data_IF_381376374318
#
_entry.id   IF_381376374318
#
_cell.length_a   1.000
_cell.length_b   1.000
_cell.length_c   1.000
_cell.angle_alpha   90.00
_cell.angle_beta   90.00
_cell.angle_gamma   90.00
#
_symmetry.space_group_name_H-M   'P 1'
#
loop_
_entity.id
_entity.type
_entity.pdbx_description
1 polymer ?
#
# COMPACT_ATOMS: atom_id res chain seq x y z
N UNK A 1 7.55 -10.80 11.14
CA UNK A 1 7.02 -10.41 9.64
C UNK A 1 5.58 -11.18 8.89
N UNK A 2 4.89 -11.68 10.21
CA UNK A 2 3.57 -12.41 9.73
C UNK A 2 2.45 -10.98 9.99
N UNK A 3 2.69 -10.23 10.96
CA UNK A 3 2.32 -8.60 10.83
C UNK A 3 2.38 -8.05 9.50
N UNK A 4 3.50 -8.07 8.75
CA UNK A 4 3.60 -7.27 7.85
C UNK A 4 3.48 -7.89 6.55
N UNK A 5 3.00 -9.27 6.55
CA UNK A 5 2.26 -9.66 5.66
C UNK A 5 0.97 -9.77 5.73
N UNK A 6 0.12 -9.34 6.75
CA UNK A 6 -0.95 -9.26 7.04
C UNK A 6 -1.01 -7.66 6.58
N UNK A 7 -0.33 -6.47 6.82
CA UNK A 7 -0.57 -5.23 6.26
C UNK A 7 -0.13 -5.27 4.87
N UNK A 8 0.20 -6.11 4.14
CA UNK A 8 1.03 -5.73 2.63
C UNK A 8 -0.60 -6.30 1.77
N UNK A 9 -1.10 -7.68 2.59
CA UNK A 9 -2.49 -7.75 2.06
C UNK A 9 -3.56 -7.45 2.39
N UNK A 10 -3.60 -7.11 3.25
CA UNK A 10 -4.85 -5.85 3.11
C UNK A 10 -4.58 -4.43 2.49
N UNK A 11 -3.29 -4.17 2.41
CA UNK A 11 -3.00 -2.72 1.10
C UNK A 11 -3.62 -3.32 -0.29
N UNK A 12 -3.46 -4.60 -0.42
CA UNK A 12 -3.80 -5.25 -2.04
C UNK A 12 -5.09 -5.18 -1.74
N UNK A 13 -5.92 -6.11 -1.11
CA UNK A 13 -7.35 -5.94 -1.05
C UNK A 13 -7.66 -4.57 -0.71
N UNK A 14 -7.52 -3.24 -0.07
CA UNK A 14 -8.24 -1.93 -0.46
C UNK A 14 -7.93 -1.95 -1.92
N UNK A 15 -6.85 -1.61 -1.96
CA UNK A 15 -6.47 -0.84 -3.61
C UNK A 15 -7.28 -1.84 -4.43
N UNK A 16 -7.39 -3.18 -4.74
CA UNK A 16 -8.18 -4.04 -5.32
C UNK A 16 -9.69 -3.58 -5.11
N UNK A 17 -10.31 -3.05 -4.35
CA UNK A 17 -11.51 -2.87 -3.89
C UNK A 17 -12.27 -1.12 -4.52
N UNK A 18 -11.11 -0.62 -4.83
CA UNK A 18 -10.93 0.93 -5.35
C UNK A 18 -11.23 0.52 -6.61
N UNK A 19 -10.56 -0.52 -7.29
CA UNK A 19 -10.77 -0.51 -8.61
C UNK A 19 -12.08 -1.67 -8.89
N UNK A 20 -12.35 -2.29 -8.44
CA UNK A 20 -14.08 -3.06 -8.18
C UNK A 20 -15.44 -1.85 -8.41
N UNK A 21 -14.74 -0.73 -7.86
CA UNK A 21 -16.03 -0.18 -7.12
C UNK A 21 -16.02 1.08 -8.38
N UNK A 22 -14.99 1.39 -8.22
CA UNK A 22 -14.40 3.26 -9.22
C UNK A 22 -14.05 2.50 -10.46
N UNK A 23 -13.67 1.74 -10.99
CA UNK A 23 -13.20 1.39 -12.15
C UNK A 23 -11.37 1.88 -12.83
N UNK A 24 -11.09 1.68 -13.40
CA UNK A 24 -9.76 2.07 -14.25
C UNK A 24 -9.79 3.44 -14.71
N UNK A 25 -10.79 3.75 -15.03
CA UNK A 25 -10.94 5.11 -15.39
C UNK A 25 -10.68 6.79 -14.23
N UNK A 26 -11.34 7.63 -14.47
CA UNK A 26 -11.04 8.88 -13.04
C UNK A 26 -10.04 8.54 -12.51
N UNK A 27 -8.69 8.40 -13.13
CA UNK A 27 -7.13 8.44 -12.85
C UNK A 27 -7.41 7.57 -11.48
N UNK A 28 -7.50 5.90 -11.80
CA UNK A 28 -7.30 5.20 -10.61
C UNK A 28 -6.24 4.13 -10.83
N UNK A 29 -5.61 4.37 -11.98
CA UNK A 29 -4.61 3.53 -12.32
C UNK A 29 -3.13 3.25 -11.61
N UNK A 30 -3.32 4.31 -10.48
CA UNK A 30 -2.22 4.32 -9.44
C UNK A 30 -2.90 3.31 -8.91
N UNK A 31 -3.80 2.54 -8.20
CA UNK A 31 -4.37 2.23 -7.73
C UNK A 31 -4.19 0.71 -7.66
N UNK A 32 -4.43 0.44 -9.15
CA UNK A 32 -3.86 -0.67 -9.61
C UNK A 32 -2.76 -1.19 -9.59
N UNK A 33 -1.73 -0.23 -9.60
CA UNK A 33 -0.22 -0.90 -9.93
C UNK A 33 -0.39 -0.86 -8.53
N UNK A 34 -0.50 -0.35 -7.54
CA UNK A 34 -0.06 -0.49 -6.02
C UNK A 34 -0.56 -1.94 -5.47
N UNK A 35 -2.00 -2.21 -6.25
CA UNK A 35 -2.58 -3.23 -5.41
C UNK A 35 -1.42 -4.39 -6.03
N UNK A 36 -0.52 -4.05 -7.95
CA UNK A 36 0.14 -5.69 -8.33
C UNK A 36 1.33 -5.07 -7.39
N UNK A 37 2.02 -3.72 -6.84
CA UNK A 37 2.78 -3.79 -6.28
C UNK A 37 3.13 -4.44 -4.77
N UNK A 38 2.33 -4.14 -4.20
CA UNK A 38 1.93 -4.88 -2.77
C UNK A 38 1.77 -6.34 -2.60
N UNK A 39 1.09 -6.85 -3.57
CA UNK A 39 1.40 -8.52 -3.74
C UNK A 39 2.52 -8.78 -4.14
N UNK A 40 2.97 -8.16 -5.20
CA UNK A 40 4.47 -8.41 -5.01
C UNK A 40 5.61 -8.42 -3.84
N UNK A 41 5.22 -7.62 -3.28
CA UNK A 41 6.17 -6.99 -1.73
C UNK A 41 5.58 -8.00 -0.78
N UNK A 42 4.41 -8.55 -0.76
CA UNK A 42 4.15 -9.56 0.49
C UNK A 42 4.70 -10.94 -0.11
N UNK A 43 5.31 -11.41 -1.85
CA UNK A 43 5.37 -12.45 -1.93
C UNK A 43 6.80 -12.16 -1.76
N UNK A 44 7.59 -10.96 -1.67
CA UNK A 44 9.09 -11.03 -1.41
C UNK A 44 8.96 -11.06 0.02
N UNK A 45 8.58 -10.37 0.75
CA UNK A 45 8.41 -10.56 2.19
C UNK A 45 8.61 -12.10 2.64
N UNK A 46 7.21 -12.82 2.12
CA UNK A 46 7.06 -14.21 2.28
C UNK A 46 8.07 -15.31 2.17
N UNK A 47 8.52 -15.05 0.88
CA UNK A 47 10.13 -15.61 0.93
C UNK A 47 11.37 -15.09 1.29
N UNK A 48 11.33 -14.37 2.19
CA UNK A 48 12.48 -13.89 2.85
C UNK A 48 13.57 -13.30 1.76
N UNK A 49 13.40 -12.84 0.90
CA UNK A 49 14.27 -12.04 -0.07
C UNK A 49 14.83 -10.84 0.81
N UNK A 50 16.37 -10.63 0.10
CA UNK A 50 17.12 -9.85 0.55
C UNK A 50 16.47 -8.61 0.22
N UNK A 51 16.73 -7.67 1.20
CA UNK A 51 16.02 -5.88 1.18
C UNK A 51 14.23 -5.92 0.62
N UNK A 52 14.09 -6.95 1.05
CA UNK A 52 12.38 -6.79 0.75
C UNK A 52 12.10 -5.58 1.70
N UNK A 53 12.74 -5.83 3.14
CA UNK A 53 12.21 -4.35 3.42
C UNK A 53 12.24 -3.34 3.46
N UNK A 54 13.24 -2.97 3.03
CA UNK A 54 13.41 -2.00 1.79
C UNK A 54 13.11 -1.30 0.39
N UNK A 55 12.75 -2.26 0.05
CA UNK A 55 11.74 -2.27 -0.89
C UNK A 55 10.20 -1.59 -0.31
N UNK A 56 9.88 -2.79 0.77
CA UNK A 56 8.47 -2.31 1.74
C UNK A 56 8.63 -0.78 1.65
N UNK A 57 9.81 -0.29 2.78
CA UNK A 57 9.43 0.64 3.15
C UNK A 57 9.33 1.79 2.10
N UNK A 58 10.52 1.79 0.92
CA UNK A 58 10.26 2.79 -0.17
C UNK A 58 9.30 2.91 -1.10
N UNK A 59 8.41 1.98 -1.31
CA UNK A 59 7.31 2.02 -2.11
C UNK A 59 6.01 1.98 -1.62
N UNK A 60 6.17 1.49 0.03
CA UNK A 60 4.80 2.36 0.36
C UNK A 60 5.00 3.59 1.08
N UNK A 61 6.07 4.22 1.36
CA UNK A 61 6.50 5.74 1.38
C UNK A 61 5.81 6.43 -0.29
N UNK A 62 6.25 6.06 -1.30
CA UNK A 62 5.52 6.51 -2.37
C UNK A 62 4.43 6.44 -2.65
N UNK A 63 3.50 5.34 -2.17
CA UNK A 63 2.40 5.54 -2.20
C UNK A 63 1.59 6.23 -1.36
N UNK A 64 2.22 6.08 0.05
CA UNK A 64 1.86 7.21 0.89
C UNK A 64 1.23 8.92 0.68
N UNK A 65 2.50 9.10 -0.14
CA UNK A 65 3.04 10.58 -0.66
C UNK A 65 1.82 10.40 -1.67
N UNK A 66 1.73 9.55 -2.42
CA UNK A 66 0.57 9.71 -4.18
C UNK A 66 -0.20 10.48 -3.72
N UNK A 67 -0.83 9.44 -2.80
CA UNK A 67 -2.08 9.19 -1.96
C UNK A 67 -2.53 10.89 -1.25
N UNK A 68 -1.18 11.21 -0.50
CA UNK A 68 -1.48 12.34 0.30
C UNK A 68 -2.20 13.47 -0.60
N UNK A 69 -1.18 13.29 -1.97
CA UNK A 69 -1.00 14.57 -2.55
C UNK A 69 -2.78 14.37 -3.39
N UNK A 70 -3.32 13.10 -4.06
CA UNK A 70 -4.34 13.27 -4.85
C UNK A 70 -5.54 13.13 -3.59
N UNK A 71 -5.41 13.22 -2.24
CA UNK A 71 -6.48 13.14 -1.49
C UNK A 71 -7.74 13.43 -1.50
N UNK A 72 -7.68 15.16 -2.17
CA UNK A 72 -9.11 15.43 -2.06
C UNK A 72 -9.77 15.40 -3.78
N UNK A 73 -9.44 14.34 -4.51
CA UNK A 73 -10.04 14.57 -6.09
C UNK A 73 -11.41 13.29 -5.48
N UNK A 74 -12.28 14.46 -6.79
CA UNK A 74 -14.35 14.10 -5.97
C UNK A 74 -14.47 12.75 -6.54
N UNK A 75 -13.40 11.72 -7.38
CA UNK A 75 -13.75 11.06 -7.99
C UNK A 75 -13.85 9.73 -7.13
N UNK A 76 -13.29 9.89 -6.33
CA UNK A 76 -13.12 8.88 -5.17
C UNK A 76 -13.57 8.60 -3.96
N UNK A 77 -14.14 7.36 -3.09
CA UNK A 77 -14.67 7.69 -1.80
C UNK A 77 -13.66 7.89 -0.44
N UNK A 78 -14.13 9.23 -0.08
CA UNK A 78 -12.73 9.92 1.05
C UNK A 78 -12.98 8.34 1.92
N UNK A 79 -13.62 7.95 2.45
CA UNK A 79 -13.96 7.13 3.50
C UNK A 79 -12.46 5.81 3.12
N UNK A 80 -12.67 5.47 1.32
CA UNK A 80 -11.67 4.12 1.51
C UNK A 80 -10.69 5.07 0.91
N UNK A 81 -10.24 6.18 0.47
CA UNK A 81 -9.05 6.64 1.11
C UNK A 81 -8.52 6.53 2.19
N UNK A 82 -8.88 6.95 3.23
CA UNK A 82 -8.76 7.52 4.74
C UNK A 82 -8.23 5.72 5.23
N UNK A 83 -8.78 4.62 5.01
CA UNK A 83 -8.55 3.75 5.18
C UNK A 83 -7.32 3.31 4.55
N UNK A 84 -7.16 3.40 3.03
CA UNK A 84 -6.04 2.85 2.28
C UNK A 84 -4.74 3.99 3.04
N UNK A 85 -5.15 5.16 3.07
CA UNK A 85 -3.76 6.16 4.22
C UNK A 85 -3.21 5.57 5.44
N UNK A 86 -4.20 5.23 5.99
CA UNK A 86 -3.91 4.09 7.08
C UNK A 86 -3.07 3.33 6.97
N UNK A 87 -3.57 2.18 6.49
CA UNK A 87 -2.85 1.31 6.00
C UNK A 87 -1.83 1.52 5.24
N UNK A 88 -1.28 2.46 4.69
CA UNK A 88 0.07 3.24 4.18
C UNK A 88 0.62 3.16 5.20
N UNK A 89 0.21 4.39 5.86
CA UNK A 89 1.02 4.81 7.05
C UNK A 89 1.61 3.43 7.99
N UNK A 90 0.54 2.96 8.40
CA UNK A 90 0.96 1.76 8.88
C UNK A 90 2.22 0.82 8.81
N UNK A 91 1.79 0.65 7.20
CA UNK A 91 3.04 -0.31 6.75
C UNK A 91 4.13 0.26 6.52
N UNK A 92 4.27 1.70 6.37
CA UNK A 92 5.69 2.46 6.38
C UNK A 92 5.83 2.50 7.77
N UNK A 93 5.33 2.86 8.79
CA UNK A 93 5.70 2.67 10.26
C UNK A 93 6.29 1.64 10.98
N UNK A 94 5.73 0.24 10.60
CA UNK A 94 5.94 -1.32 10.96
C UNK A 94 6.98 -1.41 10.59
N UNK A 95 7.12 -1.38 8.61
CA UNK A 95 8.45 -1.60 8.29
C UNK A 95 9.62 -0.75 8.70
N UNK A 96 9.43 0.48 9.05
CA UNK A 96 10.89 1.22 9.25
C UNK A 96 11.03 0.76 11.02
N UNK A 97 10.05 0.32 11.36
CA UNK A 97 10.12 0.17 12.76
C UNK A 97 11.07 -1.64 13.21
N UNK A 98 10.69 -2.14 12.00
CA UNK A 98 11.63 -3.72 12.01
C UNK A 98 12.93 -3.31 11.53
N UNK A 99 12.94 -2.61 10.44
CA UNK A 99 14.48 -2.35 9.96
C UNK A 99 15.51 -1.50 10.64
N UNK A 100 14.91 -0.81 11.17
CA UNK A 100 16.08 0.25 12.15
C UNK A 100 15.51 0.04 13.67
N UNK A 101 14.93 -0.45 14.17
CA UNK A 101 14.58 -0.46 15.58
C UNK A 101 14.61 -2.02 16.41
N UNK A 102 14.38 -2.99 15.63
CA UNK A 102 13.84 -4.29 15.86
C UNK A 102 15.29 -5.27 15.43
#
# INVERSE_FOLDING_TARGET
MSFLLALLAANAIVHGIVIARFGLGNNNQPFFVFMLIYLALALAVYLATPYALWAVLILATIGLIGLTVTFNKPARDKTLDKVIWLLDAATVLYSAYLRFAA
#
